data_IF_766662094030
#
_entry.id   IF_766662094030
#
_cell.length_a   1.000
_cell.length_b   1.000
_cell.length_c   1.000
_cell.angle_alpha   90.00
_cell.angle_beta   90.00
_cell.angle_gamma   90.00
#
_symmetry.space_group_name_H-M   'P 1'
#
loop_
_entity.id
_entity.type
_entity.pdbx_description
1 polymer ?
#
# COMPACT_ATOMS: atom_id res chain seq x y z
N UNK A 1 38.30 17.54 20.69
CA UNK A 1 36.90 18.19 21.33
C UNK A 1 35.99 18.01 19.25
N UNK A 2 35.89 19.08 18.57
CA UNK A 2 35.37 19.22 17.37
C UNK A 2 35.21 18.09 16.50
N UNK A 3 36.19 16.95 16.35
CA UNK A 3 36.13 15.88 15.88
C UNK A 3 35.22 14.72 16.13
N UNK A 4 35.56 14.58 17.79
CA UNK A 4 34.27 13.57 18.40
C UNK A 4 33.16 13.81 17.84
N UNK A 5 32.67 15.47 18.27
CA UNK A 5 31.23 16.20 17.65
C UNK A 5 30.79 15.63 16.11
N UNK A 6 31.49 15.92 15.22
CA UNK A 6 31.66 15.99 14.18
C UNK A 6 31.31 14.05 13.70
N UNK A 7 31.82 13.27 14.47
CA UNK A 7 32.13 11.46 14.21
C UNK A 7 30.75 11.26 15.23
N UNK A 8 30.27 11.86 16.19
CA UNK A 8 29.38 11.37 16.77
C UNK A 8 27.93 12.23 16.28
N UNK A 9 27.74 13.18 15.35
CA UNK A 9 27.02 14.09 14.52
C UNK A 9 26.75 12.72 12.69
N UNK A 10 27.42 12.31 12.42
CA UNK A 10 27.49 11.47 11.70
C UNK A 10 26.93 10.37 12.15
N UNK A 11 27.66 9.32 13.27
CA UNK A 11 26.94 8.44 13.46
C UNK A 11 25.64 8.49 14.23
N UNK A 12 25.00 9.57 14.33
CA UNK A 12 23.69 9.87 14.88
C UNK A 12 22.82 10.20 13.87
N UNK A 13 23.37 10.70 12.94
CA UNK A 13 22.54 10.60 11.59
C UNK A 13 22.41 9.70 10.98
N UNK A 14 23.45 8.40 10.79
CA UNK A 14 23.61 7.07 10.00
C UNK A 14 22.08 6.66 10.76
N UNK A 15 22.22 6.64 12.06
CA UNK A 15 20.92 5.86 13.37
C UNK A 15 19.93 6.16 12.48
N UNK A 16 19.54 7.58 12.57
CA UNK A 16 17.91 8.27 12.52
C UNK A 16 17.80 8.01 11.09
N UNK A 17 19.00 7.73 10.47
CA UNK A 17 18.24 7.13 8.82
C UNK A 17 18.01 6.09 8.77
N UNK A 18 18.84 5.13 9.33
CA UNK A 18 18.67 3.75 9.73
C UNK A 18 16.70 3.50 9.87
N UNK A 19 16.81 4.30 11.47
CA UNK A 19 15.23 4.21 11.81
C UNK A 19 14.24 4.43 11.23
N UNK A 20 14.30 5.56 10.34
CA UNK A 20 13.90 5.82 9.20
C UNK A 20 13.08 5.16 7.72
N UNK A 21 14.66 4.38 8.13
CA UNK A 21 14.25 3.24 6.53
C UNK A 21 13.95 1.87 7.04
N UNK A 22 13.76 1.56 8.39
CA UNK A 22 13.01 0.41 9.57
C UNK A 22 11.49 0.62 9.24
N UNK A 23 10.82 2.37 9.84
CA UNK A 23 9.80 2.52 9.85
C UNK A 23 8.67 2.54 8.67
N UNK A 24 9.76 3.28 7.57
CA UNK A 24 9.21 3.42 6.19
C UNK A 24 8.77 1.72 5.40
N UNK A 25 9.38 1.24 5.66
CA UNK A 25 9.37 -0.55 5.16
C UNK A 25 8.09 -1.18 6.37
N UNK A 26 8.26 -0.68 7.29
CA UNK A 26 7.10 -1.80 7.94
C UNK A 26 5.87 -1.24 7.89
N UNK A 27 5.48 0.37 7.30
CA UNK A 27 4.72 0.60 7.21
C UNK A 27 4.05 0.91 5.76
N UNK A 28 4.69 1.03 4.46
CA UNK A 28 4.74 0.27 3.58
C UNK A 28 3.73 -0.96 3.04
N UNK A 29 4.86 -2.27 3.80
CA UNK A 29 4.43 -3.65 3.93
C UNK A 29 2.41 -3.90 4.62
N UNK A 30 2.47 -3.08 5.72
CA UNK A 30 1.24 -2.70 6.30
C UNK A 30 0.32 -1.69 5.37
N UNK A 31 0.66 -0.86 4.25
CA UNK A 31 0.13 -0.30 3.45
C UNK A 31 -0.61 -1.76 2.55
N UNK A 32 0.74 -2.46 1.98
CA UNK A 32 0.06 -3.15 1.22
C UNK A 32 -0.73 -4.57 1.79
N UNK A 33 -0.68 -4.74 2.31
CA UNK A 33 -1.92 -6.13 2.92
C UNK A 33 -3.18 -5.32 3.99
N UNK A 34 -3.09 -4.24 3.93
CA UNK A 34 -4.30 -3.45 4.03
C UNK A 34 -5.00 -3.63 3.06
N UNK A 35 -4.39 -3.00 1.69
CA UNK A 35 -4.89 -2.81 0.59
C UNK A 35 -5.90 -4.60 0.50
N UNK A 36 -4.58 -5.26 0.59
CA UNK A 36 -5.37 -6.41 -0.06
C UNK A 36 -6.51 -7.00 0.58
N UNK A 37 -6.39 -6.90 2.30
CA UNK A 37 -7.73 -6.99 3.18
C UNK A 37 -8.72 -6.28 2.77
N UNK A 38 -8.56 -5.08 2.55
CA UNK A 38 -9.60 -4.47 2.12
C UNK A 38 -10.33 -4.65 0.89
N UNK A 39 -9.77 -5.21 -0.04
CA UNK A 39 -10.25 -5.66 -1.48
C UNK A 39 -10.80 -7.27 -1.10
N UNK A 40 -10.64 -7.99 -0.49
CA UNK A 40 -10.97 -9.01 -0.45
C UNK A 40 -12.30 -8.76 0.88
N UNK A 41 -11.98 -8.00 2.05
CA UNK A 41 -13.62 -7.62 2.66
C UNK A 41 -14.73 -7.59 1.91
N UNK A 42 -14.41 -6.53 0.64
CA UNK A 42 -15.59 -6.10 -0.31
C UNK A 42 -15.86 -7.09 -1.37
N UNK A 43 -14.86 -7.67 -2.04
CA UNK A 43 -15.46 -8.87 -2.69
C UNK A 43 -15.90 -10.13 -2.19
N UNK A 44 -15.75 -10.28 -0.77
CA UNK A 44 -16.48 -11.09 -0.15
C UNK A 44 -18.37 -10.42 0.51
N UNK A 45 -18.18 -9.65 0.47
CA UNK A 45 -19.06 -8.66 0.99
C UNK A 45 -20.60 -8.62 -0.38
N UNK A 46 -19.55 -8.44 -1.52
CA UNK A 46 -20.79 -8.20 -2.82
C UNK A 46 -21.25 -10.09 -3.06
N UNK A 47 -19.71 -10.78 -3.22
CA UNK A 47 -19.96 -12.36 -3.27
C UNK A 47 -21.03 -13.14 -2.73
N UNK A 48 -20.40 -12.89 -1.66
CA UNK A 48 -22.06 -14.15 -0.56
C UNK A 48 -22.10 -13.38 0.65
N UNK A 49 -23.31 -12.23 0.23
CA UNK A 49 -23.72 -11.08 1.54
C UNK A 49 -24.17 -11.91 2.76
N UNK A 50 -25.07 -13.72 2.21
CA UNK A 50 -25.37 -14.01 3.45
C UNK A 50 -24.35 -14.52 4.45
N UNK A 51 -23.08 -15.07 3.80
CA UNK A 51 -21.70 -15.47 4.59
C UNK A 51 -20.69 -14.13 4.92
N UNK A 52 -21.19 -12.99 4.36
CA UNK A 52 -20.72 -11.47 4.90
C UNK A 52 -20.72 -11.32 6.08
N UNK A 53 -22.04 -11.00 6.67
CA UNK A 53 -22.97 -10.85 7.87
C UNK A 53 -22.51 -11.79 8.61
N UNK A 54 -21.73 -12.86 8.89
CA UNK A 54 -21.62 -12.92 9.66
C UNK A 54 -19.59 -13.40 9.45
N UNK A 55 -18.84 -13.69 8.56
CA UNK A 55 -17.60 -13.20 8.36
C UNK A 55 -17.24 -11.84 8.59
N UNK A 56 -17.89 -10.57 8.28
CA UNK A 56 -17.59 -9.18 8.54
C UNK A 56 -17.71 -8.76 9.94
N UNK A 57 -17.74 -9.18 10.77
CA UNK A 57 -18.47 -8.94 12.01
C UNK A 57 -17.33 -8.03 12.20
N UNK A 58 -17.41 -6.94 13.55
CA UNK A 58 -16.96 -6.04 14.26
C UNK A 58 -15.45 -6.81 14.88
N UNK A 59 -15.62 -7.85 15.95
CA UNK A 59 -14.45 -8.36 16.38
C UNK A 59 -13.50 -9.33 15.37
N UNK A 60 -14.24 -10.22 14.03
CA UNK A 60 -13.30 -10.34 13.06
C UNK A 60 -12.57 -9.79 12.13
N UNK A 61 -12.95 -8.30 11.90
CA UNK A 61 -12.35 -7.15 11.44
C UNK A 61 -11.34 -7.05 11.93
N UNK A 62 -11.17 -6.96 12.97
CA UNK A 62 -10.35 -6.54 14.30
C UNK A 62 -9.37 -7.21 14.31
N UNK A 63 -9.84 -9.08 14.25
CA UNK A 63 -8.56 -9.87 14.16
C UNK A 63 -7.66 -9.59 12.93
N UNK A 64 -8.49 -10.02 11.90
CA UNK A 64 -7.95 -9.33 10.23
C UNK A 64 -7.13 -7.96 10.32
N UNK A 65 -7.18 -7.09 11.01
CA UNK A 65 -6.30 -6.25 11.14
C UNK A 65 -4.87 -6.43 11.77
N UNK A 66 -4.89 -6.90 13.04
CA UNK A 66 -4.84 -7.47 13.92
C UNK A 66 -3.00 -8.70 12.76
N UNK A 67 -4.03 -9.52 11.99
CA UNK A 67 -2.76 -10.57 11.35
C UNK A 67 -2.68 -9.72 10.46
N UNK A 68 -3.09 -8.75 9.73
CA UNK A 68 -2.34 -7.77 8.37
C UNK A 68 -1.19 -7.33 8.43
N UNK A 69 -0.92 -6.98 9.69
CA UNK A 69 0.11 -6.10 10.91
C UNK A 69 1.21 -7.09 11.57
N UNK A 70 0.76 -8.37 11.99
CA UNK A 70 1.98 -9.32 12.26
C UNK A 70 2.67 -9.50 11.09
N UNK A 71 1.82 -9.72 9.60
CA UNK A 71 2.55 -10.18 8.68
C UNK A 71 3.20 -9.30 8.31
N UNK A 72 3.06 -8.00 8.15
CA UNK A 72 3.87 -6.67 8.01
C UNK A 72 5.11 -6.74 8.63
N UNK A 73 4.72 -6.93 9.73
CA UNK A 73 6.21 -7.03 10.87
C UNK A 73 7.06 -8.44 10.50
N UNK A 74 6.33 -9.41 10.26
CA UNK A 74 7.25 -10.53 9.68
C UNK A 74 8.13 -10.38 8.74
N UNK A 75 7.40 -9.56 7.50
CA UNK A 75 8.09 -9.67 6.29
C UNK A 75 9.10 -8.42 6.46
N UNK A 76 9.11 -7.18 7.61
CA UNK A 76 9.45 -6.48 7.75
C UNK A 76 10.92 -7.17 8.91
N UNK A 77 10.71 -7.52 9.31
CA UNK A 77 11.71 -8.23 10.69
C UNK A 77 13.17 -8.17 10.03
N UNK A 78 13.32 -8.87 8.80
CA UNK A 78 14.75 -8.63 8.35
C UNK A 78 15.48 -7.48 8.52
N UNK A 79 14.69 -6.27 8.00
CA UNK A 79 15.47 -5.19 8.21
C UNK A 79 15.91 -4.49 9.34
N UNK A 80 15.64 -5.14 10.71
CA UNK A 80 15.96 -5.13 12.15
C UNK A 80 17.02 -5.90 12.59
N UNK A 81 17.18 -6.89 12.18
CA UNK A 81 18.26 -7.70 12.73
C UNK A 81 19.49 -7.90 12.07
N UNK A 82 19.35 -7.61 10.49
CA UNK A 82 20.69 -7.40 9.70
C UNK A 82 21.35 -6.65 9.51
N UNK A 83 22.61 -6.24 10.54
CA UNK A 83 23.42 -4.79 10.31
C UNK A 83 23.80 -4.63 8.45
N UNK A 84 23.74 -5.85 7.82
CA UNK A 84 24.26 -5.79 6.16
C UNK A 84 22.96 -5.40 5.23
N UNK A 85 21.61 -5.56 6.16
CA UNK A 85 20.60 -5.20 5.28
C UNK A 85 19.57 -4.67 6.19
N UNK A 86 19.99 -2.74 5.68
CA UNK A 86 19.43 -1.66 6.13
C UNK A 86 18.54 -0.77 5.17
N UNK A 87 17.68 0.12 5.25
CA UNK A 87 17.09 1.07 4.28
C UNK A 87 18.00 2.13 4.75
N UNK A 88 18.50 2.95 3.64
CA UNK A 88 18.89 4.41 4.17
C UNK A 88 18.30 5.20 3.01
N UNK A 89 18.15 6.57 3.16
CA UNK A 89 18.34 7.82 2.76
C UNK A 89 19.49 8.00 1.96
N UNK A 90 19.42 8.02 0.34
CA UNK A 90 20.86 8.73 0.04
C UNK A 90 20.23 10.16 -0.61
N UNK A 91 21.25 11.04 -0.04
CA UNK A 91 21.52 12.79 -0.21
C UNK A 91 21.64 13.09 -1.63
N UNK A 92 22.23 12.03 -2.21
CA UNK A 92 23.13 12.53 -3.73
C UNK A 92 21.65 12.12 -5.01
N UNK A 93 20.64 10.97 -4.93
CA UNK A 93 20.01 10.39 -5.53
C UNK A 93 18.86 11.26 -5.57
N UNK A 94 18.42 11.52 -3.90
CA UNK A 94 17.35 12.28 -3.04
C UNK A 94 15.92 10.53 -3.29
N UNK A 95 16.73 9.60 -2.85
CA UNK A 95 15.93 8.05 -2.83
C UNK A 95 16.00 7.32 -1.39
N UNK A 96 15.57 6.43 -1.46
CA UNK A 96 15.35 5.17 -0.44
C UNK A 96 16.50 4.09 -1.19
N UNK A 97 17.29 3.72 -0.37
CA UNK A 97 18.42 2.80 -1.12
C UNK A 97 18.87 1.68 -0.18
N UNK A 98 18.32 0.21 -0.79
CA UNK A 98 18.78 -0.60 0.19
C UNK A 98 20.48 -1.12 0.38
N UNK A 99 20.94 -1.43 1.49
CA UNK A 99 22.86 -1.94 0.97
C UNK A 99 23.01 -2.87 -0.12
N UNK A 100 23.82 -2.75 -0.72
CA UNK A 100 24.35 -3.53 -1.86
C UNK A 100 25.05 -4.85 -1.43
N UNK A 101 24.40 -5.18 -0.42
CA UNK A 101 25.10 -6.27 0.09
C UNK A 101 24.00 -7.85 -0.10
N UNK A 102 24.95 -9.18 -0.25
CA UNK A 102 23.94 -10.25 -1.01
C UNK A 102 22.56 -10.15 -0.27
N UNK A 103 22.48 -10.34 0.69
CA UNK A 103 21.35 -10.39 1.59
C UNK A 103 20.30 -8.98 0.81
N UNK A 104 20.92 -7.67 0.99
CA UNK A 104 19.98 -6.65 0.59
C UNK A 104 19.64 -6.49 -0.90
N UNK A 105 20.69 -7.48 -1.69
CA UNK A 105 20.09 -7.86 -3.09
C UNK A 105 18.55 -8.27 -2.82
N UNK A 106 18.95 -9.69 -2.12
CA UNK A 106 17.71 -10.53 -2.08
C UNK A 106 16.50 -9.95 -1.72
N UNK A 107 16.50 -8.80 -0.32
CA UNK A 107 15.22 -8.12 -0.37
C UNK A 107 15.20 -7.17 -1.12
N UNK A 108 15.60 -6.78 -1.90
CA UNK A 108 15.31 -6.23 -3.26
C UNK A 108 14.47 -7.09 -4.15
N UNK A 109 14.72 -7.83 -4.32
CA UNK A 109 13.67 -8.51 -5.27
C UNK A 109 12.10 -8.95 -4.49
N UNK A 110 12.35 -9.06 -3.25
CA UNK A 110 11.44 -9.92 -2.84
C UNK A 110 10.35 -8.56 -2.15
N UNK A 111 10.95 -7.42 -2.28
CA UNK A 111 10.25 -6.40 -2.65
C UNK A 111 9.28 -6.15 -3.28
N UNK A 112 10.35 -6.00 -4.55
CA UNK A 112 9.85 -5.78 -5.84
C UNK A 112 8.63 -6.80 -6.59
N UNK A 113 8.84 -8.02 -5.79
CA UNK A 113 7.60 -9.13 -5.60
C UNK A 113 6.54 -8.40 -5.32
N UNK A 114 6.07 -7.51 -4.04
CA UNK A 114 5.28 -6.96 -4.25
C UNK A 114 4.49 -6.60 -5.27
N UNK A 115 5.10 -5.96 -6.06
CA UNK A 115 3.91 -6.10 -6.99
C UNK A 115 2.63 -7.34 -7.66
N UNK A 116 3.25 -8.03 -7.34
CA UNK A 116 2.39 -9.31 -7.63
C UNK A 116 0.95 -8.89 -6.57
N UNK A 117 1.23 -9.08 -5.22
CA UNK A 117 0.16 -8.26 -4.46
C UNK A 117 -0.67 -7.41 -4.87
N UNK A 118 -0.09 -5.81 -5.44
CA UNK A 118 -0.70 -4.77 -6.27
C UNK A 118 -1.23 -5.50 -7.20
N UNK A 119 -1.21 -6.07 -8.36
CA UNK A 119 -1.89 -6.35 -9.39
C UNK A 119 -3.11 -7.39 -9.13
N UNK A 120 -2.58 -8.17 -8.13
CA UNK A 120 -3.63 -9.28 -7.19
C UNK A 120 -4.94 -8.25 -6.63
N UNK A 121 -4.30 -7.25 -5.65
CA UNK A 121 -5.70 -6.60 -5.09
C UNK A 121 -6.00 -5.73 -6.63
N UNK A 122 -5.63 -5.14 -6.92
CA UNK A 122 -6.33 -4.50 -8.29
C UNK A 122 -7.11 -5.10 -8.97
N UNK A 123 -6.70 -6.51 -9.37
CA UNK A 123 -7.71 -7.41 -10.20
C UNK A 123 -8.82 -7.96 -9.13
N UNK A 124 -8.90 -7.96 -7.81
CA UNK A 124 -10.05 -8.53 -7.00
C UNK A 124 -11.34 -7.35 -6.91
N UNK A 125 -10.33 -6.20 -6.71
CA UNK A 125 -11.65 -5.23 -6.73
C UNK A 125 -12.03 -4.38 -8.02
N UNK A 126 -11.33 -5.18 -9.02
CA UNK A 126 -12.07 -5.06 -10.77
C UNK A 126 -13.19 -5.94 -10.96
N UNK A 127 -12.95 -7.31 -10.22
CA UNK A 127 -13.92 -8.35 -10.08
C UNK A 127 -15.12 -7.65 -9.03
N UNK A 128 -14.78 -7.36 -8.02
CA UNK A 128 -15.43 -6.85 -7.19
C UNK A 128 -16.54 -5.95 -7.96
N UNK A 129 -16.05 -4.73 -8.69
CA UNK A 129 -16.95 -3.66 -9.31
C UNK A 129 -17.93 -4.28 -10.21
N UNK A 130 -17.33 -5.31 -11.38
CA UNK A 130 -18.06 -6.65 -12.32
C UNK A 130 -19.21 -6.93 -11.63
N UNK A 131 -18.82 -7.69 -10.37
CA UNK A 131 -20.05 -8.25 -9.28
C UNK A 131 -20.67 -7.47 -8.96
N UNK A 132 -20.50 -6.01 -8.47
CA UNK A 132 -21.17 -5.54 -8.19
C UNK A 132 -22.75 -4.62 -9.06
N UNK A 133 -21.55 -4.35 -10.57
CA UNK A 133 -22.20 -3.89 -11.41
C UNK A 133 -23.31 -4.57 -11.70
N UNK A 134 -22.94 -6.11 -11.96
CA UNK A 134 -23.97 -7.12 -12.23
C UNK A 134 -25.13 -7.07 -11.73
N UNK A 135 -25.00 -7.07 -10.45
CA UNK A 135 -26.17 -6.98 -9.55
C UNK A 135 -26.90 -6.11 -9.34
N UNK A 136 -25.97 -4.49 -9.65
CA UNK A 136 -26.56 -3.21 -9.46
C UNK A 136 -27.66 -3.16 -10.65
N UNK A 137 -27.68 -3.69 -12.22
CA UNK A 137 -28.39 -3.89 -13.24
C UNK A 137 -30.17 -4.80 -12.73
N UNK A 138 -30.03 -5.89 -12.52
CA UNK A 138 -30.34 -6.71 -11.70
C UNK A 138 -31.59 -5.99 -10.99
N UNK A 139 -31.18 -5.07 -10.20
CA UNK A 139 -31.92 -4.42 -9.35
C UNK A 139 -32.83 -3.15 -9.66
N UNK A 140 -31.80 -2.67 -10.62
CA UNK A 140 -32.43 -1.51 -11.51
C UNK A 140 -33.49 -1.39 -12.25
N UNK A 141 -33.96 -2.74 -12.80
CA UNK A 141 -35.33 -2.99 -13.35
C UNK A 141 -36.17 -2.81 -12.12
N UNK A 142 -35.86 -3.09 -11.06
CA UNK A 142 -37.22 -3.01 -9.98
C UNK A 142 -36.93 -1.69 -9.29
N UNK A 143 -36.43 -0.45 -9.50
CA UNK A 143 -35.89 0.91 -8.95
C UNK A 143 -36.87 1.41 -8.21
N UNK A 144 -38.13 0.94 -9.29
CA UNK A 144 -39.27 1.75 -8.94
C UNK A 144 -40.18 1.82 -7.48
N UNK A 145 -39.58 0.21 -6.55
CA UNK A 145 -39.54 -0.24 -5.30
C UNK A 145 -38.51 0.42 -4.36
N UNK A 146 -37.84 1.12 -4.99
CA UNK A 146 -37.08 1.09 -3.89
C UNK A 146 -36.82 2.60 -2.90
N UNK A 147 -36.68 2.75 -1.70
CA UNK A 147 -36.64 3.86 -0.64
C UNK A 147 -35.70 4.99 -1.57
N UNK A 148 -36.14 5.98 -0.83
CA UNK A 148 -35.21 6.86 -0.98
C UNK A 148 -33.91 7.01 -0.57
N UNK A 149 -33.69 6.38 0.89
CA UNK A 149 -32.91 6.24 1.75
C UNK A 149 -31.60 5.21 1.35
N UNK A 150 -32.41 4.02 0.57
CA UNK A 150 -31.55 2.98 0.05
C UNK A 150 -30.88 3.32 -1.34
N UNK A 151 -31.70 3.81 -1.57
CA UNK A 151 -30.96 4.92 -3.15
C UNK A 151 -29.89 5.77 -2.91
N UNK A 152 -30.17 6.65 -2.03
CA UNK A 152 -28.63 7.18 -1.27
C UNK A 152 -27.61 6.30 -0.99
N UNK A 153 -27.44 5.34 0.40
CA UNK A 153 -27.02 4.36 0.39
C UNK A 153 -26.09 3.82 -0.48
N UNK A 154 -27.21 3.04 -1.82
CA UNK A 154 -26.10 2.32 -2.87
C UNK A 154 -25.28 3.31 -3.29
N UNK A 155 -25.93 4.81 -4.13
CA UNK A 155 -24.88 5.83 -4.70
C UNK A 155 -23.70 5.94 -3.75
N UNK A 156 -23.95 5.77 -2.28
CA UNK A 156 -22.58 6.27 -1.51
C UNK A 156 -21.56 4.58 -1.79
N UNK A 157 -22.06 3.55 -1.71
CA UNK A 157 -21.15 2.99 -2.25
C UNK A 157 -20.60 2.56 -3.44
N UNK A 158 -21.24 2.78 -4.56
CA UNK A 158 -20.83 2.98 -6.07
C UNK A 158 -19.76 3.86 -6.10
N UNK A 159 -19.70 5.10 -5.15
CA UNK A 159 -18.39 6.09 -5.01
C UNK A 159 -17.25 4.94 -4.38
N UNK A 160 -17.46 5.02 -3.19
CA UNK A 160 -16.52 4.08 -2.57
C UNK A 160 -15.46 2.59 -3.34
N UNK A 161 -16.56 2.44 -4.21
CA UNK A 161 -16.14 1.38 -5.44
C UNK A 161 -15.44 2.04 -6.20
N UNK A 162 -15.76 2.75 -6.79
CA UNK A 162 -14.88 3.87 -8.01
C UNK A 162 -13.44 4.15 -6.81
N UNK A 163 -13.68 5.07 -6.12
CA UNK A 163 -12.53 5.28 -4.80
C UNK A 163 -11.49 4.67 -5.23
N UNK A 164 -11.80 3.26 -4.50
CA UNK A 164 -10.69 2.07 -4.03
C UNK A 164 -10.26 1.62 -5.42
N UNK A 165 -10.70 1.21 -6.68
CA UNK A 165 -10.18 1.30 -8.23
C UNK A 165 -9.18 1.68 -8.28
N UNK A 166 -9.37 3.20 -8.47
CA UNK A 166 -8.92 4.35 -8.89
C UNK A 166 -7.65 4.76 -7.81
N UNK A 167 -8.17 4.31 -6.38
CA UNK A 167 -6.55 4.27 -4.86
C UNK A 167 -5.79 3.36 -5.93
N UNK A 168 -6.44 2.14 -5.69
CA UNK A 168 -5.42 0.80 -5.90
C UNK A 168 -4.78 0.95 -7.11
N UNK A 169 -5.44 1.40 -8.62
CA UNK A 169 -4.71 1.88 -9.62
C UNK A 169 -3.77 2.63 -9.29
N UNK A 170 -3.90 3.89 -9.16
CA UNK A 170 -2.62 5.23 -8.94
C UNK A 170 -1.90 4.35 -8.26
N UNK A 171 -2.10 3.48 -7.24
CA UNK A 171 -0.75 2.89 -5.97
C UNK A 171 0.46 1.87 -6.67
N UNK A 172 -0.55 1.35 -7.74
CA UNK A 172 0.34 0.06 -8.57
C UNK A 172 1.25 0.68 -9.68
N UNK A 173 0.87 2.44 -10.36
CA UNK A 173 1.40 2.86 -10.86
C UNK A 173 2.74 3.38 -10.20
N UNK A 174 2.39 4.40 -8.69
CA UNK A 174 3.34 4.37 -8.06
C UNK A 174 4.23 3.20 -7.83
N UNK A 175 4.08 2.39 -7.53
CA UNK A 175 4.76 1.12 -7.28
C UNK A 175 5.98 0.98 -8.35
N UNK A 176 5.27 0.72 -9.91
CA UNK A 176 5.88 0.30 -10.89
C UNK A 176 7.11 1.79 -11.49
N UNK A 177 6.82 3.21 -10.76
CA UNK A 177 7.00 4.42 -10.49
C UNK A 177 8.51 4.03 -9.75
N UNK A 178 8.32 3.83 -8.75
CA UNK A 178 9.30 3.48 -7.61
C UNK A 178 10.50 2.55 -7.90
N UNK A 179 9.78 1.16 -8.54
CA UNK A 179 11.10 0.20 -8.89
C UNK A 179 11.32 0.18 -9.56
N UNK A 180 10.87 0.05 -11.41
CA UNK A 180 11.35 0.32 -12.41
C UNK A 180 11.71 0.93 -13.32
N UNK A 181 10.89 2.66 -13.29
CA UNK A 181 11.08 3.81 -13.46
C UNK A 181 11.90 4.52 -13.17
N UNK A 182 11.95 4.95 -12.00
CA UNK A 182 13.53 5.61 -11.09
C UNK A 182 14.73 5.22 -10.93
N UNK A 183 14.77 3.75 -11.41
CA UNK A 183 16.10 3.48 -11.85
C UNK A 183 16.77 3.52 -12.83
N UNK A 184 16.09 3.50 -14.07
CA UNK A 184 16.09 4.21 -15.09
C UNK A 184 16.99 5.83 -14.82
N UNK A 185 17.23 6.47 -14.30
CA UNK A 185 17.22 8.00 -14.31
C UNK A 185 18.52 8.18 -13.23
N UNK A 186 19.55 8.47 -14.27
CA UNK A 186 20.79 9.31 -13.63
C UNK A 186 20.68 10.36 -12.44
N UNK A 187 19.47 11.37 -13.50
CA UNK A 187 19.34 12.90 -12.95
C UNK A 187 18.56 12.64 -11.57
N UNK A 188 18.93 13.54 -10.41
CA UNK A 188 18.23 13.45 -8.73
C UNK A 188 16.60 13.86 -9.10
N UNK A 189 17.00 14.89 -9.91
CA UNK A 189 15.15 15.82 -10.22
C UNK A 189 14.26 14.22 -10.43
N UNK A 190 14.78 14.11 -11.61
CA UNK A 190 14.01 12.65 -12.27
C UNK A 190 13.94 11.72 -11.43
N UNK A 191 14.98 11.32 -10.84
CA UNK A 191 14.52 10.54 -9.80
C UNK A 191 13.93 10.32 -8.89
N UNK A 192 13.40 11.71 -8.12
CA UNK A 192 12.83 12.48 -6.79
C UNK A 192 11.50 12.46 -7.35
N UNK A 193 11.08 13.00 -8.47
CA UNK A 193 9.96 13.12 -9.27
C UNK A 193 9.14 11.34 -9.60
N UNK A 194 9.93 10.86 -10.04
CA UNK A 194 9.31 9.50 -9.92
C UNK A 194 9.37 8.31 -9.10
N UNK A 195 9.96 8.77 -7.76
CA UNK A 195 10.47 7.93 -6.33
C UNK A 195 9.03 8.82 -5.29
N UNK A 196 10.10 9.42 -4.88
CA UNK A 196 9.15 9.80 -4.09
C UNK A 196 8.22 11.00 -4.08
N UNK A 197 8.37 11.61 -4.83
CA UNK A 197 7.37 12.83 -5.08
C UNK A 197 5.57 11.95 -5.56
N UNK A 198 5.85 10.61 -6.72
CA UNK A 198 4.82 9.87 -7.08
C UNK A 198 4.06 9.06 -5.37
N UNK A 199 4.73 8.86 -4.96
CA UNK A 199 4.03 8.26 -3.55
C UNK A 199 3.86 9.08 -2.63
N UNK A 200 4.09 10.48 -2.61
CA UNK A 200 3.60 11.54 -1.41
C UNK A 200 2.01 12.14 -2.51
N UNK A 201 2.32 12.22 -3.55
CA UNK A 201 0.89 12.64 -4.63
C UNK A 201 -0.25 11.35 -4.09
N UNK A 202 0.28 9.86 -4.09
CA UNK A 202 -0.78 8.98 -4.08
C UNK A 202 -1.56 9.42 -2.58
N UNK A 203 -0.69 9.55 -1.30
CA UNK A 203 -1.23 9.76 -0.16
C UNK A 203 -1.93 10.98 -0.49
N UNK A 204 -1.48 11.68 -0.79
CA UNK A 204 -2.23 13.09 -0.87
C UNK A 204 -3.55 12.65 -1.56
N UNK A 205 -3.41 12.16 -2.66
CA UNK A 205 -4.82 11.40 -2.88
C UNK A 205 -5.84 10.66 -2.29
N UNK A 206 -5.16 9.96 -1.57
CA UNK A 206 -5.92 9.02 -0.73
C UNK A 206 -6.81 9.69 0.67
N UNK A 207 -6.21 10.79 0.90
CA UNK A 207 -7.04 11.87 1.73
C UNK A 207 -8.03 12.47 1.27
N UNK A 208 -8.15 13.41 -0.53
CA UNK A 208 -8.57 13.74 -0.83
C UNK A 208 -10.29 13.10 -1.29
N UNK A 209 -9.99 11.72 -1.77
CA UNK A 209 -11.53 11.42 -1.92
C UNK A 209 -12.03 10.58 -0.54
N UNK A 210 -11.84 11.07 0.22
CA UNK A 210 -12.99 10.45 1.71
C UNK A 210 -14.16 11.16 1.34
#
# INVERSE_FOLDING_TARGET
>A
MRHNYCLRQEAADDQINRIMGQLITVFSYATLYCRLGISINRLIAIAVPIQAAKLLTRRNSFVCVLVVWCLAFCHASPYFWASCCHIYYDCNMWRWITVGSHWGKTFIYVDKCGIIIMIITFMLDVVAVAKFRKANKVFSNNASMMSKAQRRRRRMEIKFFKQALCQNGLSLIAFISYHFISPLFGDRWLVFLTSTFVWQLLHASDGYVL
#
